data_IF_191001175083
#
_entry.id   IF_191001175083
#
_cell.length_a   1.000
_cell.length_b   1.000
_cell.length_c   1.000
_cell.angle_alpha   90.00
_cell.angle_beta   90.00
_cell.angle_gamma   90.00
#
_symmetry.space_group_name_H-M   'P 1'
#
loop_
_entity.id
_entity.type
_entity.pdbx_description
1 polymer ?
#
# COMPACT_ATOMS: atom_id res chain seq x y z
N UNK A 1 -35.80 32.10 26.90
CA UNK A 1 -34.27 31.85 26.86
C UNK A 1 -34.68 30.39 25.81
N UNK A 2 -33.90 30.19 25.60
CA UNK A 2 -33.79 30.02 24.08
C UNK A 2 -32.25 29.20 23.88
N UNK A 3 -32.66 28.59 22.50
CA UNK A 3 -31.14 27.98 22.02
C UNK A 3 -31.05 26.48 21.91
N UNK A 4 -31.90 25.47 21.26
CA UNK A 4 -31.16 24.37 20.50
C UNK A 4 -30.02 24.49 20.04
N UNK A 5 -29.14 23.27 20.94
CA UNK A 5 -27.78 22.96 20.26
C UNK A 5 -27.43 21.92 19.64
N UNK A 6 -28.27 21.78 17.98
CA UNK A 6 -27.84 20.97 16.75
C UNK A 6 -26.54 21.51 16.61
N UNK A 7 -25.54 20.32 16.81
CA UNK A 7 -23.99 20.34 15.95
C UNK A 7 -24.41 19.58 15.04
N UNK A 8 -25.11 20.69 13.81
CA UNK A 8 -24.35 20.22 12.57
C UNK A 8 -22.78 20.10 12.50
N UNK A 9 -21.84 18.89 12.09
CA UNK A 9 -21.01 19.10 11.63
C UNK A 9 -19.97 17.60 11.19
N UNK A 10 -19.65 17.19 10.08
CA UNK A 10 -19.64 17.61 8.86
C UNK A 10 -19.91 16.48 8.16
N UNK A 11 -20.12 17.01 6.73
CA UNK A 11 -20.39 16.27 5.26
C UNK A 11 -19.26 15.52 5.37
N UNK A 12 -19.61 14.22 5.47
CA UNK A 12 -18.47 13.00 4.99
C UNK A 12 -17.93 13.21 3.79
N UNK A 13 -16.86 13.58 3.46
CA UNK A 13 -15.95 14.04 2.66
C UNK A 13 -16.16 12.25 2.00
N UNK A 14 -17.29 12.13 0.62
CA UNK A 14 -17.31 10.71 0.10
C UNK A 14 -15.95 10.77 -0.71
N UNK A 15 -14.95 10.11 0.51
CA UNK A 15 -14.02 9.26 0.10
C UNK A 15 -14.20 7.87 -0.16
N UNK A 16 -13.89 7.03 -1.63
CA UNK A 16 -13.63 6.24 -1.44
C UNK A 16 -13.46 4.82 -0.77
N UNK A 17 -14.26 4.26 0.34
CA UNK A 17 -13.59 3.51 1.11
C UNK A 17 -12.97 1.73 0.19
N UNK A 18 -12.32 1.40 0.85
CA UNK A 18 -11.68 0.25 0.60
C UNK A 18 -12.32 -1.59 0.37
N UNK A 19 -12.39 -1.93 -0.73
CA UNK A 19 -13.39 -2.89 -0.73
C UNK A 19 -12.97 -4.28 0.19
N UNK A 20 -14.03 -5.00 0.62
CA UNK A 20 -13.59 -6.40 1.53
C UNK A 20 -12.58 -7.10 1.06
N UNK A 21 -11.26 -7.58 1.74
CA UNK A 21 -10.65 -8.38 1.48
C UNK A 21 -8.78 -7.52 1.24
N UNK A 22 -7.92 -8.77 0.99
CA UNK A 22 -7.31 -8.43 0.47
C UNK A 22 -6.77 -8.47 -1.06
N UNK A 23 -6.28 -6.73 -1.23
CA UNK A 23 -5.11 -6.81 -3.17
C UNK A 23 -4.61 -7.56 -3.52
N UNK A 24 -5.31 -7.73 -4.57
CA UNK A 24 -4.06 -8.48 -5.09
C UNK A 24 -4.30 -10.72 -5.20
N UNK A 25 -5.38 -10.58 -4.42
CA UNK A 25 -6.31 -12.36 -4.27
C UNK A 25 -7.50 -12.55 -4.85
N UNK A 26 -7.84 -12.48 -5.80
CA UNK A 26 -9.34 -12.10 -6.71
C UNK A 26 -9.60 -14.06 -6.62
N UNK A 27 -10.94 -14.42 -5.98
CA UNK A 27 -10.77 -15.55 -6.14
C UNK A 27 -11.04 -16.45 -4.48
N UNK A 28 -10.02 -15.88 -3.90
CA UNK A 28 -9.90 -16.43 -1.80
C UNK A 28 -10.31 -15.55 -1.20
N UNK A 29 -11.15 -14.49 -1.32
CA UNK A 29 -11.59 -13.37 -0.44
C UNK A 29 -10.75 -12.28 -0.66
N UNK A 30 -10.18 -11.91 -1.29
CA UNK A 30 -9.29 -10.75 -2.33
C UNK A 30 -10.13 -9.70 -3.63
N UNK A 31 -9.39 -8.62 -3.24
CA UNK A 31 -10.10 -8.15 -4.91
C UNK A 31 -9.28 -7.87 -5.92
N UNK A 32 -9.37 -7.67 -6.96
CA UNK A 32 -8.69 -6.91 -8.09
C UNK A 32 -8.06 -5.54 -7.70
N UNK A 33 -6.95 -4.92 -7.63
CA UNK A 33 -7.31 -3.21 -7.27
C UNK A 33 -7.13 -2.63 -8.89
N UNK A 34 -7.33 -2.85 -9.65
CA UNK A 34 -7.10 -1.91 -10.91
C UNK A 34 -8.76 -2.02 -11.07
N UNK A 35 -9.39 -2.84 -10.55
CA UNK A 35 -10.51 -2.93 -11.09
C UNK A 35 -11.56 -2.40 -10.13
N UNK A 36 -10.81 -1.95 -8.81
CA UNK A 36 -11.41 -1.86 -7.65
C UNK A 36 -11.46 0.39 -7.79
N UNK A 37 -10.22 0.45 -8.50
CA UNK A 37 -10.07 1.67 -8.62
C UNK A 37 -10.78 2.60 -9.47
N UNK A 38 -10.95 1.81 -10.84
CA UNK A 38 -11.91 1.64 -12.06
C UNK A 38 -11.16 2.85 -12.88
N UNK A 39 -9.45 2.43 -12.82
CA UNK A 39 -8.91 3.28 -13.74
C UNK A 39 -8.54 2.64 -14.97
N UNK A 40 -8.22 3.10 -16.08
CA UNK A 40 -7.67 2.66 -16.97
C UNK A 40 -6.06 2.12 -16.97
N UNK A 41 -5.37 1.39 -17.64
CA UNK A 41 -4.61 0.01 -17.57
C UNK A 41 -3.54 0.94 -17.63
N UNK A 42 -3.35 2.04 -18.67
CA UNK A 42 -2.36 3.01 -19.10
C UNK A 42 -2.36 3.65 -16.99
N UNK A 43 -3.09 4.60 -16.77
CA UNK A 43 -3.03 5.05 -15.56
C UNK A 43 -2.51 4.49 -14.51
N UNK A 44 -3.43 3.31 -14.26
CA UNK A 44 -2.69 2.00 -12.81
C UNK A 44 -1.50 2.01 -13.18
N UNK A 45 -0.65 1.27 -14.43
CA UNK A 45 0.18 1.04 -14.66
C UNK A 45 1.60 2.20 -14.13
N UNK A 46 1.39 3.10 -14.76
CA UNK A 46 1.78 4.58 -14.21
C UNK A 46 1.90 4.31 -12.92
N UNK A 47 1.09 4.49 -11.94
CA UNK A 47 0.86 4.89 -10.78
C UNK A 47 1.73 3.83 -10.00
N UNK A 48 1.60 2.52 -10.69
CA UNK A 48 2.02 1.42 -10.20
C UNK A 48 3.78 0.87 -9.94
N UNK A 49 3.98 1.44 -11.02
CA UNK A 49 5.41 1.90 -11.66
C UNK A 49 5.95 2.43 -10.85
N UNK A 50 5.67 3.63 -10.68
CA UNK A 50 6.38 5.04 -9.69
C UNK A 50 6.24 4.56 -8.19
N UNK A 51 4.67 3.77 -7.29
CA UNK A 51 5.24 3.63 -6.39
C UNK A 51 6.49 2.27 -6.09
N UNK A 52 6.02 1.83 -7.40
CA UNK A 52 7.59 0.70 -6.85
C UNK A 52 8.41 0.67 -7.01
N UNK A 53 8.80 2.17 -7.92
CA UNK A 53 10.26 2.79 -7.95
C UNK A 53 10.31 3.60 -6.18
N UNK A 54 9.55 4.33 -5.71
CA UNK A 54 9.38 4.73 -4.42
C UNK A 54 9.50 3.33 -3.29
N UNK A 55 9.25 2.49 -3.11
CA UNK A 55 9.44 1.59 -2.72
C UNK A 55 11.13 0.90 -2.67
N UNK A 56 11.59 0.73 -3.61
CA UNK A 56 12.69 -0.02 -4.07
C UNK A 56 13.63 1.85 -3.25
N UNK A 57 13.77 2.71 -2.95
CA UNK A 57 14.05 3.74 -2.80
C UNK A 57 14.39 4.02 -1.20
N UNK A 58 13.38 4.08 -1.03
CA UNK A 58 12.75 4.55 0.81
C UNK A 58 12.54 3.16 1.81
N UNK A 59 11.86 2.20 1.13
CA UNK A 59 11.67 0.85 1.79
C UNK A 59 12.41 -0.25 1.95
N UNK A 60 12.85 -0.90 3.13
CA UNK A 60 13.48 -2.28 2.74
C UNK A 60 12.48 -3.25 2.29
N UNK A 61 13.20 -3.56 1.15
CA UNK A 61 12.24 -4.76 0.24
C UNK A 61 12.71 -5.73 0.45
N UNK A 62 13.67 -6.21 1.90
CA UNK A 62 13.89 -7.39 2.36
C UNK A 62 13.04 -7.69 3.25
N UNK A 63 11.88 -6.70 3.93
CA UNK A 63 11.45 -6.57 5.00
C UNK A 63 9.24 -6.69 4.78
N UNK A 64 8.67 -7.20 5.76
CA UNK A 64 7.22 -7.30 5.73
C UNK A 64 6.88 -5.83 5.85
N UNK A 65 5.41 -5.20 5.31
CA UNK A 65 5.27 -4.30 5.65
C UNK A 65 5.11 -3.63 6.93
N UNK A 66 4.46 -4.58 8.26
CA UNK A 66 4.71 -4.30 9.59
C UNK A 66 5.83 -4.52 9.89
N UNK A 67 7.08 -3.91 9.28
CA UNK A 67 8.50 -4.57 9.74
C UNK A 67 9.02 -3.13 9.48
N UNK A 68 8.31 -2.07 8.18
CA UNK A 68 8.93 -0.90 7.56
C UNK A 68 8.85 -0.04 8.56
N UNK A 69 9.48 1.15 8.79
CA UNK A 69 9.33 2.26 9.77
C UNK A 69 8.05 3.58 9.13
N UNK A 70 7.27 3.52 9.92
CA UNK A 70 5.93 4.37 9.60
C UNK A 70 6.20 5.49 8.87
N UNK A 71 7.76 6.57 9.43
CA UNK A 71 8.31 7.74 8.75
C UNK A 71 8.27 7.26 7.03
N UNK A 72 9.05 6.27 6.95
CA UNK A 72 9.16 6.22 5.02
C UNK A 72 7.94 5.27 4.17
N UNK A 73 6.98 4.77 5.31
CA UNK A 73 5.72 4.46 4.49
C UNK A 73 4.70 5.94 4.33
N UNK A 74 5.08 6.97 5.03
CA UNK A 74 4.15 8.16 5.17
C UNK A 74 5.16 9.18 3.51
N UNK A 75 6.22 8.80 3.43
CA UNK A 75 7.43 9.34 2.64
C UNK A 75 6.97 8.97 1.16
N UNK A 76 6.59 7.79 0.99
CA UNK A 76 6.32 6.98 0.08
C UNK A 76 5.14 7.41 -0.39
N UNK A 77 3.79 7.77 0.32
CA UNK A 77 2.50 7.58 0.25
C UNK A 77 2.03 8.98 0.11
N UNK A 78 2.90 10.01 0.42
CA UNK A 78 2.67 11.95 0.82
C UNK A 78 3.01 11.92 -1.32
N UNK A 79 4.70 11.35 -1.48
CA UNK A 79 5.34 11.68 -2.98
C UNK A 79 4.16 10.95 -3.53
N UNK A 80 3.02 9.61 -3.31
CA UNK A 80 2.21 9.17 -4.57
C UNK A 80 1.23 10.11 -4.46
N UNK A 81 0.62 10.67 -3.45
CA UNK A 81 -0.77 11.91 -3.87
C UNK A 81 0.13 13.06 -4.11
N UNK A 82 1.26 13.66 -4.15
CA UNK A 82 1.82 14.59 -4.81
C UNK A 82 1.62 14.67 -5.90
N UNK A 83 1.78 13.28 -6.62
CA UNK A 83 2.42 12.75 -8.34
C UNK A 83 0.62 12.46 -9.18
N UNK A 84 0.07 11.77 -7.84
CA UNK A 84 -1.47 11.28 -8.42
C UNK A 84 -2.49 12.02 -7.33
N UNK A 85 -2.95 13.08 -7.56
CA UNK A 85 -3.69 13.51 -6.73
C UNK A 85 -5.04 13.10 -6.43
N UNK A 86 -5.51 12.03 -7.34
CA UNK A 86 -6.92 11.36 -7.72
C UNK A 86 -6.15 10.43 -6.24
N UNK A 87 -5.49 10.23 -6.25
CA UNK A 87 -5.52 9.26 -4.54
C UNK A 87 -6.10 9.92 -3.26
N UNK A 88 -6.25 11.07 -3.55
CA UNK A 88 -6.90 11.90 -1.71
C UNK A 88 -8.66 11.33 -2.07
N UNK A 89 -8.88 10.98 -3.17
CA UNK A 89 -10.33 10.71 -2.92
C UNK A 89 -10.32 9.76 -2.42
N UNK A 90 -9.43 9.05 -2.14
CA UNK A 90 -9.71 7.26 -1.38
C UNK A 90 -9.03 7.33 -0.01
N UNK A 91 -10.31 6.32 0.76
CA UNK A 91 -9.85 6.95 2.32
C UNK A 91 -8.18 6.48 2.57
N UNK A 92 -8.03 7.17 3.30
CA UNK A 92 -6.65 6.54 3.97
C UNK A 92 -5.83 6.62 2.65
N UNK A 93 -5.57 6.92 1.64
CA UNK A 93 -5.26 6.74 0.61
C UNK A 93 -4.99 5.26 0.22
N UNK A 94 -5.55 3.68 0.54
CA UNK A 94 -5.44 2.93 0.45
C UNK A 94 -4.87 2.18 -1.06
N UNK A 95 -5.08 2.67 -2.02
CA UNK A 95 -4.80 2.29 -3.16
C UNK A 95 -3.08 2.33 -3.45
N UNK A 96 -2.34 3.62 -2.79
CA UNK A 96 -1.02 3.03 -2.41
C UNK A 96 -0.34 2.49 -1.39
N UNK A 97 -0.96 2.68 -0.50
CA UNK A 97 -1.06 1.72 0.90
C UNK A 97 -0.89 -0.12 0.35
N UNK A 98 -1.89 -0.06 -0.49
CA UNK A 98 -1.97 -1.45 -0.94
C UNK A 98 -1.10 -2.29 -1.94
N UNK A 99 -0.21 -0.72 -2.87
CA UNK A 99 0.58 -1.21 -3.99
C UNK A 99 1.77 -1.41 -3.58
N UNK A 100 1.88 -0.47 -2.31
CA UNK A 100 2.97 -0.98 -1.30
C UNK A 100 3.32 -2.38 -1.00
N UNK A 101 2.31 -2.78 0.08
CA UNK A 101 1.87 -4.16 0.54
C UNK A 101 2.09 -5.31 -0.44
N UNK A 102 1.74 -5.02 -1.51
CA UNK A 102 1.37 -6.14 -2.87
C UNK A 102 3.47 -6.20 -2.91
N UNK A 103 3.78 -4.96 -3.43
CA UNK A 103 5.64 -4.93 -3.67
C UNK A 103 6.71 -5.63 -2.51
N UNK A 104 6.00 -5.05 -1.48
CA UNK A 104 6.83 -5.73 -0.45
C UNK A 104 6.99 -6.95 0.06
N UNK A 105 5.51 -7.86 -0.23
CA UNK A 105 4.97 -9.07 0.05
C UNK A 105 5.34 -10.01 -0.59
N UNK A 106 5.80 -9.47 -2.34
CA UNK A 106 6.53 -10.16 -3.55
C UNK A 106 8.13 -9.93 -3.55
N UNK A 107 8.77 -8.82 -2.42
CA UNK A 107 10.17 -8.85 -2.73
C UNK A 107 10.93 -9.26 -1.56
N UNK A 108 10.46 -9.07 -0.44
CA UNK A 108 10.63 -9.87 0.94
C UNK A 108 10.79 -11.46 1.20
N UNK A 109 9.38 -12.41 0.17
CA UNK A 109 9.80 -13.43 0.41
C UNK A 109 10.88 -14.67 -0.23
N UNK A 110 11.38 -13.78 -1.24
CA UNK A 110 12.21 -14.56 -2.39
C UNK A 110 13.92 -14.18 -1.28
N UNK A 111 13.93 -12.51 -0.75
CA UNK A 111 15.18 -12.70 -0.64
C UNK A 111 15.55 -13.16 1.23
N UNK A 112 14.19 -13.68 1.98
CA UNK A 112 14.25 -14.33 3.04
C UNK A 112 14.94 -15.20 3.04
N UNK A 113 13.95 -16.15 2.04
CA UNK A 113 14.47 -17.51 1.54
C UNK A 113 15.97 -17.60 1.06
N UNK A 114 16.31 -16.65 0.42
CA UNK A 114 18.02 -16.40 -0.17
C UNK A 114 18.58 -16.40 1.95
N UNK A 115 18.46 -15.44 2.22
CA UNK A 115 19.37 -14.99 3.76
C UNK A 115 18.65 -16.54 4.64
N UNK A 116 17.49 -17.41 4.64
CA UNK A 116 17.60 -18.41 5.69
C UNK A 116 18.25 -19.29 5.28
N UNK A 117 18.47 -19.18 3.55
CA UNK A 117 19.31 -20.50 3.03
C UNK A 117 20.93 -20.23 3.29
N UNK A 118 20.85 -19.02 3.20
CA UNK A 118 22.58 -18.81 3.80
C UNK A 118 23.27 -18.90 4.80
N UNK A 119 21.62 -18.52 5.97
CA UNK A 119 22.11 -18.58 7.23
C UNK A 119 22.57 -20.27 7.69
N UNK A 120 21.77 -20.82 6.82
CA UNK A 120 21.71 -22.43 7.33
C UNK A 120 22.84 -22.79 6.88
N UNK A 121 23.29 -22.76 5.78
CA UNK A 121 24.61 -23.19 4.97
C UNK A 121 25.98 -22.87 5.52
N UNK A 122 26.05 -21.49 6.33
CA UNK A 122 27.20 -21.60 7.16
C UNK A 122 27.21 -22.41 8.78
N UNK A 123 26.26 -22.33 8.80
CA UNK A 123 26.70 -23.70 10.56
C UNK A 123 26.50 -24.83 9.92
N UNK A 124 27.39 -25.45 8.83
CA UNK A 124 27.72 -26.66 8.58
C UNK A 124 29.05 -26.62 7.86
N UNK A 125 29.81 -26.21 8.66
CA UNK A 125 31.67 -26.41 8.59
C UNK A 125 32.08 -27.53 9.73
N UNK A 126 32.63 -28.19 9.83
CA UNK A 126 33.14 -29.20 10.75
C UNK A 126 34.58 -28.90 10.85
#
# INVERSE_FOLDING_TARGET
>A
MGSLAGTNQGAIEKSISKPPGEAGRPGRGGYNLQAALDWDAKNFKILKTFIHKLVERHLDTSRSYAAQSDKFIHIVRDSATEKFPKLNEYEGVWPAIDIIKMRLKYTSTPKRRVEERAALGRRVTK
#
